data_IF_693768662481
#
_entry.id   IF_693768662481
#
_cell.length_a   1.000
_cell.length_b   1.000
_cell.length_c   1.000
_cell.angle_alpha   90.00
_cell.angle_beta   90.00
_cell.angle_gamma   90.00
#
_symmetry.space_group_name_H-M   'P 1'
#
loop_
_entity.id
_entity.type
_entity.pdbx_description
1 polymer ?
#
# COMPACT_ATOMS: atom_id res chain seq x y z
N UNK A 1 -8.05 -1.01 -10.72
CA UNK A 1 -7.50 -0.27 -9.90
C UNK A 1 -6.28 0.75 -10.75
N UNK A 2 -6.59 1.95 -11.46
CA UNK A 2 -5.41 2.88 -11.50
C UNK A 2 -4.40 2.85 -10.81
N UNK A 3 -3.60 2.32 -10.54
CA UNK A 3 -2.72 2.06 -9.87
C UNK A 3 -1.20 2.81 -10.68
N UNK A 4 -1.08 3.95 -10.42
CA UNK A 4 0.23 5.00 -10.99
C UNK A 4 0.80 4.21 -10.24
N UNK A 5 1.99 3.50 -11.52
CA UNK A 5 3.26 2.85 -11.25
C UNK A 5 4.34 3.31 -10.20
N UNK A 6 4.49 4.50 -9.86
CA UNK A 6 4.97 5.75 -9.45
C UNK A 6 4.81 4.87 -7.78
N UNK A 7 3.30 4.94 -7.26
CA UNK A 7 3.11 4.92 -6.25
C UNK A 7 3.80 3.29 -5.87
N UNK A 8 3.56 2.11 -6.34
CA UNK A 8 3.86 1.12 -6.21
C UNK A 8 5.53 0.70 -5.68
N UNK A 9 6.47 1.35 -6.87
CA UNK A 9 8.00 2.04 -6.52
C UNK A 9 7.66 2.47 -4.84
N UNK A 10 7.03 3.39 -4.72
CA UNK A 10 7.27 4.23 -3.33
C UNK A 10 7.05 3.43 -2.10
N UNK A 11 5.86 2.65 -2.16
CA UNK A 11 5.35 1.35 -1.22
C UNK A 11 6.65 0.46 -0.94
N UNK A 12 7.19 0.26 -2.44
CA UNK A 12 8.34 -0.81 -2.10
C UNK A 12 9.55 0.28 -1.27
N UNK A 13 10.06 0.71 -1.83
CA UNK A 13 10.62 2.21 -0.74
C UNK A 13 10.57 2.07 0.36
N UNK A 14 9.64 2.38 0.93
CA UNK A 14 8.89 2.72 2.28
C UNK A 14 9.12 1.74 2.60
N UNK A 15 8.99 0.30 2.29
CA UNK A 15 8.94 -0.69 3.36
C UNK A 15 7.37 -0.96 3.58
N UNK A 16 6.29 -0.63 2.55
CA UNK A 16 4.86 -0.91 2.94
C UNK A 16 4.42 -1.96 2.14
N UNK A 17 5.36 -2.19 1.26
CA UNK A 17 4.96 -3.67 0.17
C UNK A 17 6.29 -4.48 0.13
N UNK A 18 5.90 -5.60 0.07
CA UNK A 18 7.86 -6.61 -0.27
C UNK A 18 7.34 -6.48 -1.67
N UNK A 19 8.47 -6.99 -2.00
CA UNK A 19 9.02 -7.25 -3.97
C UNK A 19 10.14 -8.07 -3.85
N UNK A 20 9.64 -9.12 -4.89
CA UNK A 20 11.14 -9.83 -5.36
C UNK A 20 11.78 -9.33 -6.87
N UNK A 21 13.03 -9.31 -6.69
CA UNK A 21 13.85 -8.84 -7.65
C UNK A 21 14.57 -9.82 -8.61
N UNK A 22 13.88 -10.09 -9.80
CA UNK A 22 14.02 -10.92 -10.94
C UNK A 22 14.89 -10.44 -12.23
N UNK A 23 15.48 -9.36 -12.04
CA UNK A 23 15.95 -8.57 -13.02
C UNK A 23 15.32 -7.15 -12.98
N UNK A 24 13.70 -7.83 -13.09
CA UNK A 24 12.69 -6.34 -12.66
C UNK A 24 12.51 -6.65 -11.45
N UNK A 25 11.70 -6.04 -10.52
CA UNK A 25 10.63 -5.69 -9.27
C UNK A 25 9.69 -6.46 -9.59
N UNK A 26 8.59 -7.25 -9.23
CA UNK A 26 7.43 -8.18 -8.80
C UNK A 26 7.15 -8.22 -8.00
N UNK A 27 5.63 -8.22 -7.57
CA UNK A 27 4.76 -7.97 -6.09
C UNK A 27 4.17 -9.36 -6.51
N UNK A 28 4.08 -10.26 -5.63
CA UNK A 28 3.28 -11.43 -6.01
C UNK A 28 1.64 -10.67 -5.81
N UNK A 29 0.84 -11.80 -6.00
CA UNK A 29 -0.56 -11.89 -5.85
C UNK A 29 -0.98 -12.10 -4.21
N UNK A 30 -0.39 -12.70 -3.88
CA UNK A 30 -0.60 -12.98 -2.06
C UNK A 30 -0.31 -11.87 -1.14
N UNK A 31 1.03 -11.04 -1.87
CA UNK A 31 1.53 -10.08 -0.79
C UNK A 31 0.81 -8.83 -1.61
N UNK A 32 0.10 -8.59 -2.55
CA UNK A 32 -0.77 -7.56 -2.68
C UNK A 32 -2.52 -8.01 -2.25
N UNK A 33 -2.53 -9.15 -1.98
CA UNK A 33 -3.90 -8.94 -1.21
C UNK A 33 -3.33 -9.24 0.38
N UNK A 34 -2.53 -9.43 0.63
CA UNK A 34 -2.15 -9.50 1.99
C UNK A 34 -1.93 -7.75 2.61
N UNK A 35 -1.07 -7.19 1.57
CA UNK A 35 -1.03 -5.82 1.88
C UNK A 35 -2.60 -5.18 1.90
N UNK A 36 -3.56 -5.10 0.96
CA UNK A 36 -4.56 -4.63 0.98
C UNK A 36 -5.44 -5.04 1.99
N UNK A 37 -5.18 -6.26 3.33
CA UNK A 37 -6.13 -6.73 3.86
C UNK A 37 -5.41 -6.32 5.48
N UNK A 38 -3.97 -5.93 5.53
CA UNK A 38 -3.64 -5.32 6.89
C UNK A 38 -3.73 -3.52 6.54
N UNK A 39 -4.29 -3.18 5.30
CA UNK A 39 -4.29 -2.11 5.60
C UNK A 39 -4.99 -1.09 4.42
N UNK A 40 -6.31 -2.20 4.84
CA UNK A 40 -7.61 -1.67 4.77
C UNK A 40 -8.09 -0.42 5.49
N UNK A 41 -8.76 0.59 5.20
CA UNK A 41 -8.88 1.76 6.40
C UNK A 41 -7.88 2.42 6.64
N UNK A 42 -6.55 2.64 5.85
CA UNK A 42 -5.37 3.51 6.10
C UNK A 42 -5.56 4.60 5.01
N UNK A 43 -4.69 5.26 5.19
CA UNK A 43 -4.14 6.46 4.29
C UNK A 43 -2.73 6.37 4.35
N UNK A 44 -2.40 6.20 2.74
CA UNK A 44 -1.33 6.12 2.45
C UNK A 44 -0.62 7.71 1.62
N UNK A 45 -1.25 8.89 1.68
CA UNK A 45 -1.23 9.93 0.84
C UNK A 45 0.22 10.55 1.55
N UNK A 46 0.48 10.49 2.92
CA UNK A 46 1.99 10.52 3.54
C UNK A 46 2.58 8.73 3.87
N UNK A 47 3.35 8.36 3.18
CA UNK A 47 3.99 6.84 3.80
C UNK A 47 5.32 7.16 4.86
N UNK A 48 5.14 8.17 5.30
CA UNK A 48 6.24 8.15 6.49
C UNK A 48 5.47 8.24 7.95
N UNK A 49 4.33 8.78 7.36
CA UNK A 49 3.08 9.14 8.21
C UNK A 49 1.92 8.47 8.02
N UNK A 50 1.76 6.90 8.14
CA UNK A 50 0.32 6.57 7.41
C UNK A 50 -0.56 6.10 8.86
N UNK A 51 -1.66 6.82 8.64
CA UNK A 51 -3.20 6.82 9.63
C UNK A 51 -3.93 6.14 9.24
N UNK A 52 -5.28 6.24 10.16
CA UNK A 52 -6.66 6.12 9.62
C UNK A 52 -6.83 6.59 9.06
N UNK A 53 -7.83 6.54 7.98
CA UNK A 53 -8.20 7.29 7.07
C UNK A 53 -9.89 7.63 7.50
N UNK A 54 -9.67 8.69 8.51
CA UNK A 54 -10.52 9.74 8.59
C UNK A 54 -11.64 9.97 7.51
N UNK A 55 -12.57 8.74 7.53
CA UNK A 55 -14.09 9.35 6.62
C UNK A 55 -14.63 10.15 7.92
N UNK A 56 -15.35 11.45 7.40
CA UNK A 56 -15.71 12.18 8.24
C UNK A 56 -17.25 11.16 8.64
N UNK A 57 -17.60 10.02 8.40
CA UNK A 57 -18.44 8.95 9.39
C UNK A 57 -18.29 7.92 10.45
N UNK A 58 -17.97 8.74 11.28
CA UNK A 58 -17.89 7.28 12.58
C UNK A 58 -19.16 7.98 13.56
N UNK A 59 -20.14 6.91 13.81
CA UNK A 59 -20.83 6.67 14.90
C UNK A 59 -22.39 7.24 14.76
N UNK A 60 -23.64 6.32 14.13
CA UNK A 60 -24.36 5.62 15.23
C UNK A 60 -24.72 4.35 14.90
#
# INVERSE_FOLDING_TARGET
>A
MKTNKNMIYKLIESGHLTALKLGRLKVTCYELEDFLKRNNGKDFSDLENVTEFKTAVTSS
#
